data_IF_044420984703
#
_entry.id   IF_044420984703
#
_cell.length_a   1.000
_cell.length_b   1.000
_cell.length_c   1.000
_cell.angle_alpha   90.00
_cell.angle_beta   90.00
_cell.angle_gamma   90.00
#
_symmetry.space_group_name_H-M   'P 1'
#
loop_
_entity.id
_entity.type
_entity.pdbx_description
1 polymer ?
#
# COMPACT_ATOMS: atom_id res chain seq x y z
N UNK A 1 6.23 97.85 -105.66
CA UNK A 1 5.60 98.38 -104.20
C UNK A 1 4.60 96.76 -103.66
N UNK A 2 4.09 95.87 -104.47
CA UNK A 2 3.17 94.54 -103.82
C UNK A 2 4.42 93.93 -103.02
N UNK A 3 5.96 93.82 -103.44
CA UNK A 3 6.78 92.94 -102.08
C UNK A 3 6.79 94.10 -100.86
N UNK A 4 6.96 95.09 -100.75
CA UNK A 4 6.73 95.56 -99.13
C UNK A 4 5.11 95.63 -98.27
N UNK A 5 4.28 95.26 -99.22
CA UNK A 5 2.50 94.82 -98.95
C UNK A 5 2.80 93.71 -98.20
N UNK A 6 3.55 92.21 -98.65
CA UNK A 6 4.01 91.30 -98.54
C UNK A 6 4.71 90.98 -97.18
N UNK A 7 5.75 92.28 -97.24
CA UNK A 7 6.72 91.96 -96.13
C UNK A 7 6.20 92.59 -94.90
N UNK A 8 5.39 93.70 -95.18
CA UNK A 8 4.68 93.93 -93.77
C UNK A 8 3.73 92.90 -93.31
N UNK A 9 3.24 92.17 -94.25
CA UNK A 9 2.11 91.49 -93.70
C UNK A 9 3.04 90.28 -92.87
N UNK A 10 3.67 89.59 -93.40
CA UNK A 10 4.67 88.82 -92.92
C UNK A 10 5.13 88.77 -91.31
N UNK A 11 5.51 90.42 -91.39
CA UNK A 11 6.14 90.76 -90.20
C UNK A 11 5.26 91.25 -89.12
N UNK A 12 3.91 91.32 -89.51
CA UNK A 12 2.31 91.40 -88.36
C UNK A 12 2.31 90.20 -88.28
N UNK A 13 2.25 89.04 -89.16
CA UNK A 13 1.68 87.73 -88.84
C UNK A 13 2.73 87.20 -87.56
N UNK A 14 4.12 87.55 -87.79
CA UNK A 14 5.05 86.84 -86.78
C UNK A 14 5.25 87.46 -85.49
N UNK A 15 5.07 88.97 -85.80
CA UNK A 15 4.29 89.15 -83.78
C UNK A 15 3.20 88.75 -83.66
N UNK A 16 1.90 89.08 -84.52
CA UNK A 16 0.74 88.01 -83.67
C UNK A 16 1.40 86.82 -83.14
N UNK A 17 1.89 86.02 -84.05
CA UNK A 17 2.40 84.39 -83.46
C UNK A 17 3.04 84.25 -81.93
N UNK A 18 4.02 85.54 -82.17
CA UNK A 18 5.09 85.42 -81.27
C UNK A 18 4.39 86.19 -79.66
N UNK A 19 3.04 86.90 -79.81
CA UNK A 19 2.28 87.39 -78.96
C UNK A 19 1.43 86.44 -78.56
N UNK A 20 1.16 85.30 -79.37
CA UNK A 20 -0.01 84.18 -78.90
C UNK A 20 1.20 83.00 -78.13
N UNK A 21 2.26 83.12 -78.74
CA UNK A 21 2.80 82.39 -77.87
C UNK A 21 3.57 82.68 -76.55
N UNK A 22 3.74 83.96 -76.18
CA UNK A 22 3.80 84.74 -75.04
C UNK A 22 3.01 84.25 -74.01
N UNK A 23 1.37 84.48 -74.99
CA UNK A 23 0.38 84.60 -74.00
C UNK A 23 0.33 83.13 -73.68
N UNK A 24 1.13 81.93 -74.49
CA UNK A 24 0.20 80.58 -74.35
C UNK A 24 1.20 80.30 -73.12
N UNK A 25 2.86 80.59 -73.34
CA UNK A 25 3.73 80.40 -71.95
C UNK A 25 3.31 80.68 -70.69
N UNK A 26 2.71 82.30 -70.35
CA UNK A 26 2.13 82.91 -69.67
C UNK A 26 1.11 81.90 -68.80
N UNK A 27 0.53 81.76 -69.78
CA UNK A 27 -1.04 80.55 -69.57
C UNK A 27 -0.24 79.41 -68.56
N UNK A 28 0.51 78.57 -69.06
CA UNK A 28 1.22 77.65 -69.10
C UNK A 28 1.84 77.75 -67.66
N UNK A 29 2.45 78.61 -67.51
CA UNK A 29 3.13 79.56 -66.10
C UNK A 29 2.04 79.19 -65.08
N UNK A 30 1.42 80.13 -65.27
CA UNK A 30 -0.03 80.25 -64.84
C UNK A 30 -0.70 78.50 -63.78
N UNK A 31 -1.06 78.18 -65.19
CA UNK A 31 -1.11 76.93 -64.73
C UNK A 31 0.06 75.53 -63.41
N UNK A 32 1.12 75.98 -63.87
CA UNK A 32 2.22 75.35 -63.03
C UNK A 32 2.24 75.49 -61.63
N UNK A 33 1.64 76.79 -61.59
CA UNK A 33 1.71 77.58 -60.25
C UNK A 33 0.72 77.36 -59.62
N UNK A 34 -1.18 77.04 -60.35
CA UNK A 34 -2.31 76.55 -59.52
C UNK A 34 -1.65 75.19 -59.51
N UNK A 35 -1.07 74.31 -60.17
CA UNK A 35 -1.22 72.80 -60.00
C UNK A 35 0.06 72.88 -58.56
N UNK A 36 0.70 73.38 -58.79
CA UNK A 36 2.19 73.12 -57.29
C UNK A 36 0.82 73.37 -56.08
N UNK A 37 0.10 74.50 -56.13
CA UNK A 37 -0.35 75.24 -55.05
C UNK A 37 -1.56 73.96 -54.65
N UNK A 38 -2.41 73.58 -55.55
CA UNK A 38 -3.43 72.42 -55.66
C UNK A 38 -2.23 70.75 -55.02
N UNK A 39 -1.33 70.61 -55.68
CA UNK A 39 -0.56 69.89 -54.64
C UNK A 39 -0.18 69.89 -53.70
N UNK A 40 0.64 70.93 -52.90
CA UNK A 40 0.35 71.19 -51.31
C UNK A 40 -0.24 71.13 -50.60
N UNK A 41 -1.72 71.58 -51.31
CA UNK A 41 -2.51 71.76 -50.56
C UNK A 41 -3.64 70.08 -50.75
N UNK A 42 -3.06 69.20 -51.34
CA UNK A 42 -3.35 67.32 -51.53
C UNK A 42 -2.84 66.54 -50.32
N UNK A 43 -1.33 67.32 -50.53
CA UNK A 43 -0.37 66.86 -49.45
C UNK A 43 -0.58 66.92 -48.31
N UNK A 44 -1.10 68.21 -47.84
CA UNK A 44 -1.07 68.26 -46.31
C UNK A 44 -2.71 67.92 -45.66
N UNK A 45 -3.56 67.84 -47.14
CA UNK A 45 -4.80 67.09 -46.82
C UNK A 45 -4.51 65.79 -46.39
N UNK A 46 -3.61 64.97 -46.96
CA UNK A 46 -3.19 63.98 -46.89
C UNK A 46 -2.36 63.00 -45.83
N UNK A 47 -1.50 64.03 -45.45
CA UNK A 47 -0.92 64.00 -44.24
C UNK A 47 -1.37 64.06 -42.60
N UNK A 48 -2.76 64.88 -43.22
CA UNK A 48 -3.94 65.14 -41.94
C UNK A 48 -4.47 64.05 -41.99
N UNK A 49 -5.02 63.28 -42.84
CA UNK A 49 -5.85 62.13 -43.00
C UNK A 49 -5.06 61.02 -42.21
N UNK A 50 -3.51 60.70 -42.54
CA UNK A 50 -3.07 59.61 -42.00
C UNK A 50 -2.49 59.57 -40.57
N UNK A 51 -2.71 61.10 -40.25
CA UNK A 51 -2.31 61.42 -38.68
C UNK A 51 -4.11 61.37 -38.10
N UNK A 52 -5.09 61.24 -38.64
CA UNK A 52 -6.57 60.88 -38.00
C UNK A 52 -6.46 59.75 -37.86
N UNK A 53 -6.59 58.59 -39.21
CA UNK A 53 -6.06 57.12 -39.22
C UNK A 53 -5.08 56.95 -37.83
N UNK A 54 -3.94 57.28 -37.55
CA UNK A 54 -3.20 56.13 -36.73
C UNK A 54 -4.09 56.91 -35.24
N UNK A 55 -4.85 58.12 -35.13
CA UNK A 55 -5.17 58.40 -33.52
C UNK A 55 -6.81 57.46 -33.77
N UNK A 56 -7.33 57.14 -34.41
CA UNK A 56 -8.38 55.84 -34.89
C UNK A 56 -8.07 54.92 -34.65
N UNK A 57 -6.98 53.86 -34.94
CA UNK A 57 -6.21 53.29 -34.54
C UNK A 57 -5.70 52.94 -33.28
N UNK A 58 -5.36 54.08 -32.58
CA UNK A 58 -4.40 54.20 -31.63
C UNK A 58 -5.92 53.87 -30.22
N UNK A 59 -7.11 54.81 -30.85
CA UNK A 59 -8.27 54.70 -29.63
C UNK A 59 -9.09 52.95 -30.04
N UNK A 60 -9.15 52.64 -31.39
CA UNK A 60 -9.38 51.16 -31.28
C UNK A 60 -8.80 50.33 -30.67
N UNK A 61 -7.05 50.04 -30.76
CA UNK A 61 -6.91 49.01 -30.05
C UNK A 61 -6.89 49.69 -28.11
N UNK A 62 -6.95 51.20 -28.01
CA UNK A 62 -7.64 51.00 -26.35
C UNK A 62 -8.93 50.66 -26.03
N UNK A 63 -9.94 50.17 -27.22
CA UNK A 63 -11.08 49.91 -26.53
C UNK A 63 -11.29 48.86 -26.05
N UNK A 64 -10.82 47.69 -26.93
CA UNK A 64 -10.97 46.38 -26.11
C UNK A 64 -9.97 46.50 -24.84
N UNK A 65 -9.85 47.24 -24.17
CA UNK A 65 -8.82 46.94 -22.85
C UNK A 65 -9.69 48.37 -21.90
N UNK A 66 -11.25 48.89 -22.48
CA UNK A 66 -11.49 49.78 -21.45
C UNK A 66 -13.32 49.18 -21.39
N UNK A 67 -13.55 48.63 -22.78
CA UNK A 67 -15.22 48.63 -22.73
C UNK A 67 -15.39 47.08 -21.92
N UNK A 68 -16.52 47.03 -21.53
CA UNK A 68 -17.14 45.64 -21.02
C UNK A 68 -16.75 44.49 -21.87
N UNK A 69 -16.62 44.71 -23.40
CA UNK A 69 -16.30 43.53 -24.41
C UNK A 69 -15.08 43.18 -23.67
N UNK A 70 -13.63 44.09 -23.88
CA UNK A 70 -12.26 43.37 -22.66
C UNK A 70 -12.45 42.80 -21.30
N UNK A 71 -13.19 43.57 -20.68
CA UNK A 71 -13.41 43.34 -19.20
C UNK A 71 -13.94 41.38 -20.02
N UNK A 72 -15.23 41.59 -20.38
CA UNK A 72 -15.92 39.97 -20.83
C UNK A 72 -14.66 39.25 -21.24
N UNK A 73 -13.49 39.32 -22.21
CA UNK A 73 -12.60 38.30 -22.67
C UNK A 73 -11.48 38.29 -21.86
N UNK A 74 -11.01 39.13 -20.49
CA UNK A 74 -10.67 38.75 -19.76
C UNK A 74 -11.29 37.63 -18.41
N UNK A 75 -12.59 38.03 -18.74
CA UNK A 75 -13.54 36.92 -17.25
C UNK A 75 -13.82 35.10 -18.15
N UNK A 76 -13.71 35.51 -19.69
CA UNK A 76 -13.43 33.91 -20.53
C UNK A 76 -12.54 33.63 -20.27
N UNK A 77 -11.15 34.21 -20.16
CA UNK A 77 -10.05 33.95 -20.17
C UNK A 77 -9.80 32.75 -18.73
N UNK A 78 -10.32 33.71 -17.70
CA UNK A 78 -9.82 33.86 -15.96
C UNK A 78 -11.32 32.60 -16.05
N UNK A 79 -12.39 32.10 -16.63
CA UNK A 79 -13.19 31.15 -16.70
C UNK A 79 -12.50 30.04 -17.14
N UNK A 80 -12.14 29.35 -18.65
CA UNK A 80 -11.52 28.53 -18.99
C UNK A 80 -9.95 28.32 -18.34
N UNK A 81 -9.15 29.29 -17.10
CA UNK A 81 -8.20 28.76 -16.50
C UNK A 81 -8.87 28.06 -14.78
N UNK A 82 -9.81 28.36 -14.48
CA UNK A 82 -11.54 27.77 -13.73
C UNK A 82 -11.06 26.21 -14.15
N UNK A 83 -11.77 26.31 -15.68
CA UNK A 83 -12.60 25.19 -15.79
C UNK A 83 -11.23 23.93 -16.11
N UNK A 84 -9.72 24.35 -16.66
CA UNK A 84 -8.69 23.67 -16.66
C UNK A 84 -8.45 22.59 -15.15
N UNK A 85 -8.88 23.73 -13.70
CA UNK A 85 -8.47 23.66 -12.48
C UNK A 85 -9.19 22.73 -12.22
N UNK A 86 -10.71 22.40 -12.66
CA UNK A 86 -11.45 22.07 -12.06
C UNK A 86 -11.72 20.24 -12.86
N UNK A 87 -11.23 20.85 -13.87
CA UNK A 87 -11.00 19.07 -14.68
C UNK A 87 -9.62 18.45 -14.18
N UNK A 88 -8.73 19.34 -13.71
CA UNK A 88 -7.28 18.43 -12.90
C UNK A 88 -8.12 18.13 -11.85
N UNK A 89 -8.67 19.10 -10.85
CA UNK A 89 -8.92 18.61 -9.51
C UNK A 89 -10.22 17.46 -9.89
N UNK A 90 -11.05 17.44 -10.71
CA UNK A 90 -11.53 16.06 -10.95
C UNK A 90 -11.10 15.01 -11.15
N UNK A 91 -10.00 15.09 -12.16
CA UNK A 91 -8.74 13.74 -12.40
C UNK A 91 -8.85 13.24 -11.15
N UNK A 92 -7.83 13.81 -10.19
CA UNK A 92 -7.46 13.71 -9.14
C UNK A 92 -8.19 13.03 -7.90
N UNK A 93 -9.53 13.50 -7.74
CA UNK A 93 -10.70 12.90 -7.37
C UNK A 93 -11.01 11.73 -7.87
N UNK A 94 -11.12 11.53 -9.02
CA UNK A 94 -11.20 10.69 -9.89
C UNK A 94 -10.29 9.14 -9.57
N UNK A 95 -9.13 9.95 -9.44
CA UNK A 95 -7.88 8.56 -8.97
C UNK A 95 -7.58 8.44 -7.24
N UNK A 96 -8.71 9.43 -6.89
CA UNK A 96 -8.84 9.11 -4.97
C UNK A 96 -9.39 8.04 -5.13
N UNK A 97 -10.06 7.11 -5.74
CA UNK A 97 -10.81 5.74 -5.13
C UNK A 97 -9.68 4.53 -5.77
N UNK A 98 -8.48 4.47 -4.96
CA UNK A 98 -8.00 3.49 -5.11
C UNK A 98 -6.80 3.19 -3.61
N UNK A 99 -7.06 4.20 -2.56
CA UNK A 99 -6.48 4.04 -1.56
C UNK A 99 -7.04 2.89 -0.86
N UNK A 100 -8.58 3.24 -0.63
CA UNK A 100 -9.40 2.38 0.08
C UNK A 100 -9.28 0.93 0.04
N UNK A 101 -9.43 0.25 -1.08
CA UNK A 101 -9.60 -1.02 -2.31
C UNK A 101 -8.11 -1.09 -1.89
N UNK A 102 -6.91 -0.82 -2.07
CA UNK A 102 -5.35 -1.11 -1.78
C UNK A 102 -5.52 -1.45 -0.32
N UNK A 103 -5.79 -0.46 0.67
CA UNK A 103 -5.97 -0.35 2.24
C UNK A 103 -6.93 -1.70 2.87
N UNK A 104 -8.01 -1.81 2.14
CA UNK A 104 -9.03 -3.32 2.07
C UNK A 104 -8.47 -4.48 1.79
N UNK A 105 -7.79 -4.46 0.51
CA UNK A 105 -7.11 -5.36 0.12
C UNK A 105 -5.77 -6.39 1.05
N UNK A 106 -4.99 -5.07 1.73
CA UNK A 106 -4.08 -5.52 2.75
C UNK A 106 -4.41 -5.66 3.90
N UNK A 107 -5.63 -5.48 4.22
CA UNK A 107 -6.34 -5.79 6.02
C UNK A 107 -6.93 -7.14 5.54
N UNK A 108 -7.50 -7.45 4.50
CA UNK A 108 -7.78 -9.02 4.29
C UNK A 108 -6.58 -9.88 4.32
N UNK A 109 -5.69 -9.54 3.66
CA UNK A 109 -4.68 -10.45 3.18
C UNK A 109 -3.92 -10.51 4.91
N UNK A 110 -3.78 -9.62 5.67
CA UNK A 110 -3.53 -9.01 6.74
C UNK A 110 -3.93 -10.33 7.92
N UNK A 111 -5.69 -10.37 7.96
CA UNK A 111 -6.41 -11.25 8.35
C UNK A 111 -6.21 -12.80 8.49
N UNK A 112 -6.00 -12.71 6.78
CA UNK A 112 -5.59 -13.92 6.62
C UNK A 112 -4.51 -14.38 7.25
N UNK A 113 -3.60 -13.95 7.47
CA UNK A 113 -2.00 -14.14 8.21
C UNK A 113 -1.80 -14.62 9.44
N UNK A 114 -3.18 -13.75 10.36
CA UNK A 114 -3.52 -13.54 11.47
C UNK A 114 -4.20 -14.97 11.73
N UNK A 115 -4.98 -15.57 10.72
CA UNK A 115 -5.68 -16.54 10.99
C UNK A 115 -5.04 -17.58 10.62
N UNK A 116 -3.93 -17.93 10.25
CA UNK A 116 -2.99 -18.87 9.81
C UNK A 116 -2.13 -19.01 11.32
N UNK A 117 -1.67 -18.11 11.51
CA UNK A 117 -1.02 -17.97 12.67
C UNK A 117 -1.72 -18.25 13.72
N UNK A 118 -3.04 -18.48 14.26
CA UNK A 118 -3.80 -18.63 15.41
C UNK A 118 -3.95 -20.36 15.22
N UNK A 119 -4.27 -20.64 14.13
CA UNK A 119 -4.27 -21.90 13.78
C UNK A 119 -2.85 -23.17 14.09
N UNK A 120 -2.00 -22.39 13.98
CA UNK A 120 -0.40 -22.82 14.29
C UNK A 120 -0.05 -22.84 15.68
N UNK A 121 -0.72 -21.80 16.74
CA UNK A 121 -0.45 -21.39 18.18
C UNK A 121 -1.65 -22.72 18.56
N UNK A 122 -2.62 -23.04 17.96
CA UNK A 122 -3.52 -23.77 18.43
C UNK A 122 -3.10 -25.25 18.53
N UNK A 123 -2.35 -25.88 17.20
CA UNK A 123 -1.66 -26.71 16.99
C UNK A 123 -0.20 -27.28 17.66
N UNK A 124 0.25 -25.94 17.98
CA UNK A 124 1.32 -25.99 19.41
C UNK A 124 1.24 -26.60 20.29
N UNK A 125 -0.02 -25.71 20.76
CA UNK A 125 -0.47 -25.84 21.99
C UNK A 125 -0.85 -27.62 22.41
N UNK A 126 -1.48 -27.55 21.73
CA UNK A 126 -2.05 -29.19 21.92
C UNK A 126 -1.48 -30.28 21.25
N UNK A 127 -0.73 -29.55 20.97
CA UNK A 127 0.95 -31.07 21.05
C UNK A 127 1.49 -31.19 21.92
N UNK A 128 1.90 -29.73 22.86
CA UNK A 128 2.68 -30.08 23.71
C UNK A 128 1.62 -30.00 25.17
N UNK A 129 0.57 -29.58 25.36
CA UNK A 129 -0.19 -30.75 26.30
C UNK A 129 -0.82 -32.24 26.37
N UNK A 130 -0.26 -32.83 25.07
CA UNK A 130 -0.35 -34.03 24.57
C UNK A 130 0.80 -35.19 25.08
N UNK A 131 1.54 -34.42 24.65
CA UNK A 131 3.18 -34.91 24.90
C UNK A 131 3.61 -34.81 26.84
N UNK A 132 2.86 -33.38 27.34
CA UNK A 132 3.01 -33.63 28.74
C UNK A 132 1.91 -34.55 29.35
N UNK A 133 1.06 -34.53 29.11
CA UNK A 133 0.10 -36.42 30.11
C UNK A 133 0.57 -37.52 29.68
N UNK A 134 1.34 -37.70 28.19
CA UNK A 134 1.07 -38.83 27.86
C UNK A 134 2.93 -39.32 28.99
N UNK A 135 3.81 -38.86 28.97
CA UNK A 135 5.22 -38.94 30.00
C UNK A 135 4.28 -38.86 31.11
N UNK A 136 3.95 -38.01 31.97
CA UNK A 136 3.41 -37.70 33.47
C UNK A 136 2.70 -39.24 33.27
N UNK A 137 1.86 -40.28 32.75
CA UNK A 137 1.16 -41.04 32.93
C UNK A 137 2.38 -42.31 32.77
N UNK A 138 3.19 -42.15 31.97
CA UNK A 138 4.07 -43.68 31.57
C UNK A 138 4.93 -43.69 32.70
N UNK A 139 5.34 -42.50 33.78
CA UNK A 139 6.49 -42.67 34.67
C UNK A 139 5.57 -42.79 36.53
N UNK A 140 4.42 -42.44 36.15
CA UNK A 140 3.56 -42.89 37.27
C UNK A 140 2.89 -43.81 37.54
N UNK A 141 2.90 -44.45 35.83
CA UNK A 141 2.85 -45.97 36.04
C UNK A 141 3.93 -46.79 36.22
N UNK A 142 4.88 -46.53 35.95
CA UNK A 142 6.61 -47.09 36.30
C UNK A 142 6.57 -46.94 37.64
N UNK A 143 6.61 -46.16 38.72
CA UNK A 143 6.53 -45.52 39.55
C UNK A 143 5.82 -46.42 40.32
N UNK A 144 4.36 -46.63 40.20
CA UNK A 144 3.31 -47.48 41.23
C UNK A 144 3.88 -48.90 40.69
N UNK A 145 4.29 -49.54 40.31
CA UNK A 145 4.95 -50.95 39.52
C UNK A 145 5.79 -51.23 40.69
N UNK A 146 7.17 -50.41 40.50
CA UNK A 146 7.96 -50.46 41.42
C UNK A 146 7.59 -50.34 42.93
N UNK A 147 6.76 -49.43 43.45
CA UNK A 147 6.28 -48.82 44.82
C UNK A 147 6.66 -50.09 46.20
N UNK A 148 7.04 -49.46 47.00
CA UNK A 148 7.20 -50.38 48.06
C UNK A 148 5.98 -51.71 48.34
N UNK A 149 4.78 -50.47 48.06
CA UNK A 149 3.46 -51.31 48.94
C UNK A 149 2.85 -52.64 47.73
N UNK A 150 2.93 -51.62 46.25
CA UNK A 150 2.85 -53.08 45.45
C UNK A 150 3.42 -53.98 45.29
N UNK A 151 4.97 -53.96 45.76
CA UNK A 151 5.44 -55.42 45.70
C UNK A 151 5.48 -56.11 47.23
N UNK A 152 5.14 -55.15 48.20
CA UNK A 152 4.39 -56.20 49.50
C UNK A 152 3.03 -56.95 49.51
N UNK A 153 2.20 -56.31 48.71
CA UNK A 153 0.80 -56.31 48.04
C UNK A 153 0.92 -58.20 47.06
N UNK A 154 1.90 -58.27 46.10
CA UNK A 154 2.62 -58.60 45.38
C UNK A 154 2.91 -60.12 45.94
N UNK A 155 3.91 -59.57 46.82
CA UNK A 155 4.28 -60.70 47.54
C UNK A 155 3.46 -61.44 48.74
N UNK A 156 2.39 -60.66 48.96
CA UNK A 156 1.44 -61.15 49.99
C UNK A 156 0.46 -62.13 49.34
N UNK A 157 -0.12 -61.27 48.01
CA UNK A 157 -1.04 -62.19 47.52
C UNK A 157 -0.27 -63.71 46.68
N UNK A 158 1.23 -63.77 46.48
CA UNK A 158 1.78 -65.25 46.11
C UNK A 158 1.83 -65.62 47.07
N UNK A 159 2.21 -65.49 48.04
CA UNK A 159 1.92 -66.52 49.24
C UNK A 159 0.44 -67.02 50.03
N UNK A 160 -0.55 -66.18 49.83
CA UNK A 160 -2.24 -66.53 49.75
C UNK A 160 -2.12 -67.51 48.59
N UNK A 161 -2.03 -67.21 47.07
CA UNK A 161 -2.06 -68.08 46.13
C UNK A 161 -1.56 -69.67 45.80
N UNK A 162 -0.50 -69.60 46.52
CA UNK A 162 0.30 -71.13 46.75
C UNK A 162 0.27 -71.57 48.20
N UNK A 163 -0.50 -70.56 49.18
CA UNK A 163 -0.45 -71.08 50.45
C UNK A 163 0.91 -71.87 51.79
N UNK A 164 1.73 -72.08 50.64
CA UNK A 164 3.41 -72.50 51.52
C UNK A 164 4.01 -72.18 50.18
N UNK A 165 4.78 -71.60 50.30
CA UNK A 165 6.17 -71.00 49.22
C UNK A 165 7.22 -70.59 50.19
N UNK A 166 8.07 -70.80 49.30
CA UNK A 166 9.64 -71.15 49.90
C UNK A 166 9.85 -69.24 49.40
N UNK A 167 11.44 -68.92 50.18
CA UNK A 167 11.76 -67.13 50.09
C UNK A 167 12.01 -67.66 48.73
N UNK A 168 12.97 -68.75 48.50
CA UNK A 168 13.74 -69.02 47.24
C UNK A 168 12.88 -69.01 46.16
N UNK A 169 11.81 -69.13 46.01
CA UNK A 169 10.78 -69.23 45.18
C UNK A 169 10.11 -68.14 44.39
N UNK A 170 9.90 -67.34 45.75
CA UNK A 170 9.33 -66.08 45.79
C UNK A 170 10.27 -64.95 45.06
N UNK A 171 11.74 -65.51 45.91
CA UNK A 171 12.71 -64.38 44.98
C UNK A 171 12.91 -64.57 43.64
N UNK A 172 12.54 -65.81 43.27
CA UNK A 172 13.19 -66.10 41.45
C UNK A 172 11.94 -65.71 40.52
N UNK A 173 10.38 -65.36 41.33
CA UNK A 173 9.33 -64.85 40.89
C UNK A 173 9.57 -64.00 40.62
N UNK A 174 9.74 -62.56 41.56
CA UNK A 174 9.76 -61.00 42.00
C UNK A 174 10.89 -60.67 41.59
N UNK A 175 11.90 -61.04 42.02
CA UNK A 175 13.40 -60.35 41.62
C UNK A 175 13.90 -60.89 40.52
N UNK A 176 13.46 -62.17 39.99
CA UNK A 176 14.67 -62.62 38.73
C UNK A 176 13.73 -62.48 37.66
N UNK A 177 12.38 -63.66 37.20
CA UNK A 177 11.22 -62.77 36.16
C UNK A 177 11.48 -61.36 36.33
N UNK A 178 10.20 -60.72 37.09
CA UNK A 178 9.51 -60.00 37.10
C UNK A 178 10.25 -58.38 37.56
N UNK A 179 11.97 -58.19 37.92
CA UNK A 179 12.73 -57.10 38.10
C UNK A 179 12.13 -56.40 39.16
N UNK A 180 11.26 -56.46 39.72
CA UNK A 180 10.18 -55.68 40.47
C UNK A 180 11.46 -54.86 41.74
N UNK A 181 12.39 -55.47 42.47
CA UNK A 181 13.14 -55.02 43.09
C UNK A 181 14.48 -55.32 43.48
N UNK A 182 15.09 -55.21 43.98
CA UNK A 182 16.41 -55.99 44.41
C UNK A 182 16.69 -57.37 45.46
N UNK A 183 17.40 -57.47 45.10
CA UNK A 183 17.45 -59.08 46.31
C UNK A 183 17.37 -58.63 48.08
N UNK A 184 18.27 -57.22 47.90
CA UNK A 184 18.35 -56.83 49.49
C UNK A 184 16.96 -56.23 49.75
N UNK A 185 16.45 -55.82 48.87
CA UNK A 185 14.70 -55.19 49.07
C UNK A 185 13.64 -56.26 49.12
N UNK A 186 13.77 -57.48 48.87
CA UNK A 186 13.04 -58.02 48.30
C UNK A 186 12.47 -58.62 49.68
N UNK A 187 13.83 -59.24 50.43
CA UNK A 187 13.90 -59.96 51.96
C UNK A 187 13.64 -58.90 52.85
N UNK A 188 14.18 -57.64 53.13
CA UNK A 188 13.53 -56.68 53.56
C UNK A 188 11.65 -56.46 53.40
N UNK A 189 11.69 -56.49 52.60
CA UNK A 189 9.79 -56.16 52.08
C UNK A 189 9.46 -57.78 53.02
N UNK A 190 9.52 -58.95 53.10
CA UNK A 190 9.41 -60.16 53.33
C UNK A 190 9.31 -60.23 54.70
N UNK A 191 10.50 -59.94 54.92
CA UNK A 191 10.28 -59.50 56.69
C UNK A 191 9.83 -58.70 57.12
N UNK A 192 9.53 -57.47 57.06
CA UNK A 192 8.40 -56.36 57.52
C UNK A 192 6.74 -57.24 57.19
N UNK A 193 6.67 -58.06 56.02
CA UNK A 193 5.27 -58.84 56.34
C UNK A 193 5.38 -59.81 57.12
N UNK A 194 6.20 -60.14 57.89
CA UNK A 194 6.38 -61.47 58.88
C UNK A 194 6.72 -60.71 59.97
N UNK A 195 6.91 -59.72 60.15
CA UNK A 195 7.18 -58.46 61.65
C UNK A 195 5.58 -58.21 61.33
N UNK A 196 4.96 -57.23 60.58
CA UNK A 196 3.45 -57.26 60.51
C UNK A 196 2.22 -58.17 60.80
N UNK A 197 2.45 -59.70 61.03
CA UNK A 197 1.93 -60.55 60.96
C UNK A 197 0.90 -60.96 59.94
N UNK A 198 1.02 -60.50 58.74
CA UNK A 198 0.57 -60.74 57.89
C UNK A 198 1.09 -62.07 57.37
N UNK A 199 1.81 -62.69 57.18
CA UNK A 199 2.20 -63.94 56.89
C UNK A 199 2.82 -64.66 57.51
N UNK A 200 2.72 -66.15 58.18
CA UNK A 200 3.09 -66.85 58.94
C UNK A 200 4.73 -67.20 58.02
N UNK A 201 5.88 -67.67 59.19
CA UNK A 201 6.85 -68.50 58.57
C UNK A 201 6.93 -69.77 59.58
N UNK A 202 7.01 -70.74 58.81
CA UNK A 202 7.34 -72.37 59.29
C UNK A 202 8.94 -72.61 59.10
N UNK A 203 9.31 -73.52 59.66
CA UNK A 203 11.05 -74.63 59.28
C UNK A 203 10.15 -75.20 58.59
N UNK A 204 10.32 -75.97 57.39
CA UNK A 204 10.28 -76.84 57.10
C UNK A 204 11.66 -77.47 56.43
N UNK A 205 12.09 -78.02 57.32
CA UNK A 205 13.23 -78.72 56.99
C UNK A 205 14.79 -77.67 57.27
N UNK A 206 15.27 -77.65 55.91
CA UNK A 206 16.05 -76.62 55.60
C UNK A 206 16.11 -75.17 55.38
N UNK A 207 14.87 -74.98 55.12
CA UNK A 207 14.06 -73.72 54.35
C UNK A 207 13.05 -73.26 55.12
N UNK A 208 13.22 -71.73 55.22
CA UNK A 208 11.76 -71.02 55.96
C UNK A 208 10.59 -71.26 55.19
N UNK A 209 9.67 -71.74 55.15
CA UNK A 209 8.51 -71.63 54.10
C UNK A 209 7.61 -70.55 54.59
N UNK A 210 6.61 -69.83 53.75
CA UNK A 210 6.12 -68.16 54.04
C UNK A 210 4.08 -69.15 53.48
N UNK A 211 3.72 -68.88 54.75
CA UNK A 211 2.22 -69.24 54.08
C UNK A 211 1.38 -67.79 55.48
N UNK A 212 0.21 -68.56 54.83
CA UNK A 212 -0.99 -66.78 54.90
C UNK A 212 -1.54 -67.07 56.52
N UNK A 213 -1.52 -66.17 57.14
CA UNK A 213 -1.92 -65.94 58.66
C UNK A 213 -3.49 -65.73 58.71
N UNK A 214 -4.51 -65.85 59.00
CA UNK A 214 -5.83 -65.25 59.01
C UNK A 214 -5.49 -64.89 60.48
N UNK A 215 -5.48 -63.53 60.09
CA UNK A 215 -5.63 -62.56 61.14
C UNK A 215 -6.71 -62.52 62.00
N UNK A 216 -7.40 -63.40 62.89
CA UNK A 216 -8.86 -62.68 63.70
C UNK A 216 -8.40 -61.65 64.21
N UNK A 217 -9.52 -61.17 63.44
CA UNK A 217 -10.05 -59.90 63.73
C UNK A 217 -11.09 -59.60 65.41
N UNK A 218 -10.19 -59.00 66.56
CA UNK A 218 -10.94 -58.94 67.83
C UNK A 218 -11.19 -57.53 67.23
#
# INVERSE_FOLDING_TARGET
MIWFLRKKTSEKRLRDMNNRLISSFSGVKQDITNINMWLNYLYQKNTAIENSIKTLENKFNEIPRNTDAGRLIKLYSSFNDIQAQIMNLKSKVDTLPATDSSVIDKIGSVMSRVDNISLRIDNIEGKDAGKKNNLKKAILKDISKKSKDYIKNLIFRMIKKYDKITASQLKKMIVEEQSLCSKSTFYRLLLELEQSNSIGAANSGKEKQFYYKLSKQT
#
